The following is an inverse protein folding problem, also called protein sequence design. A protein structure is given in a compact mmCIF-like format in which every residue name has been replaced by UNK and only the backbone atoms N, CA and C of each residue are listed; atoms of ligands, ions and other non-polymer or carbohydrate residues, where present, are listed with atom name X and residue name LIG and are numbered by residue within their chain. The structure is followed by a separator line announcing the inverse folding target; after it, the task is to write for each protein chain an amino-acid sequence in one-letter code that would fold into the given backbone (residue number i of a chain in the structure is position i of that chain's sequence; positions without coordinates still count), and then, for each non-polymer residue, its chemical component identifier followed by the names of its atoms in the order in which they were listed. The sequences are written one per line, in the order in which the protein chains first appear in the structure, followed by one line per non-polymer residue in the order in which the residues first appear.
data_IF_825632903782
#
_entry.id   IF_825632903782
#
_cell.length_a   1.000
_cell.length_b   1.000
_cell.length_c   1.000
_cell.angle_alpha   90.00
_cell.angle_beta   90.00
_cell.angle_gamma   90.00
#
_symmetry.space_group_name_H-M   'P 1'
#
loop_
_entity.id
_entity.type
_entity.pdbx_description
1 polymer ?
#
# COMPACT_ATOMS: atom_id res chain seq x y z
N UNK A 1 -48.14 -8.78 -13.60
CA UNK A 1 -48.66 -8.36 -12.31
C UNK A 1 -47.64 -7.74 -11.81
N UNK A 2 -47.58 -6.45 -11.13
CA UNK A 2 -47.14 -5.34 -11.07
C UNK A 2 -46.13 -5.77 -9.55
N UNK A 3 -45.01 -5.44 -9.16
CA UNK A 3 -43.89 -5.86 -8.23
C UNK A 3 -43.95 -4.74 -7.44
N UNK A 4 -43.44 -4.66 -6.20
CA UNK A 4 -43.02 -3.74 -5.54
C UNK A 4 -41.26 -4.26 -5.47
N UNK A 5 -40.59 -3.01 -5.46
CA UNK A 5 -39.30 -2.66 -5.91
C UNK A 5 -38.13 -3.25 -4.29
N UNK A 6 -38.91 -2.45 -3.21
CA UNK A 6 -38.55 -2.87 -2.28
C UNK A 6 -39.26 -3.59 -1.19
N UNK A 7 -40.08 -4.68 -1.33
CA UNK A 7 -40.78 -5.48 -0.72
C UNK A 7 -40.40 -6.80 -1.45
N UNK A 8 -40.50 -6.59 -2.63
CA UNK A 8 -40.06 -7.76 -3.40
C UNK A 8 -41.96 -8.94 -3.41
N UNK A 9 -43.21 -8.06 -3.22
CA UNK A 9 -44.02 -8.39 -3.00
C UNK A 9 -45.15 -8.16 -4.52
N UNK A 10 -45.77 -9.11 -5.20
CA UNK A 10 -46.12 -9.49 -6.35
C UNK A 10 -48.01 -9.08 -5.77
N UNK A 11 -47.66 -7.96 -6.85
CA UNK A 11 -49.56 -7.12 -6.64
C UNK A 11 -50.42 -7.86 -7.65
N UNK A 12 -51.98 -7.98 -7.45
CA UNK A 12 -52.89 -8.05 -8.38
C UNK A 12 -52.77 -6.84 -9.67
N UNK A 13 -53.66 -7.12 -10.75
CA UNK A 13 -53.22 -5.86 -11.93
C UNK A 13 -54.10 -4.45 -11.65
N UNK A 14 -54.23 -3.55 -11.52
CA UNK A 14 -54.72 -2.21 -11.21
C UNK A 14 -54.29 -1.90 -10.25
N UNK A 15 -53.31 -2.40 -9.41
CA UNK A 15 -52.68 -1.11 -7.92
C UNK A 15 -51.57 -0.62 -8.42
N UNK A 16 -51.12 0.52 -7.89
CA UNK A 16 -50.14 1.04 -8.50
C UNK A 16 -48.88 1.62 -7.38
N UNK A 17 -49.50 1.70 -6.12
CA UNK A 17 -48.73 1.78 -5.04
C UNK A 17 -48.40 0.86 -3.99
N UNK A 18 -47.49 0.58 -3.11
CA UNK A 18 -47.12 -0.71 -2.39
C UNK A 18 -48.11 -0.32 -1.07
N UNK A 19 -48.92 -0.83 -0.20
CA UNK A 19 -49.68 -1.01 0.83
C UNK A 19 -48.41 -0.43 2.05
N UNK A 20 -46.92 -1.21 1.90
CA UNK A 20 -46.14 -1.26 3.05
C UNK A 20 -44.78 -0.78 2.81
N UNK A 21 -44.25 0.02 1.66
CA UNK A 21 -43.27 1.12 1.48
C UNK A 21 -43.84 2.12 0.82
N UNK A 22 -44.95 2.46 0.62
CA UNK A 22 -45.50 3.79 -0.08
C UNK A 22 -45.10 4.16 -1.52
N UNK A 23 -43.86 2.87 -1.83
CA UNK A 23 -43.75 2.96 -3.18
C UNK A 23 -44.43 2.86 -4.86
N UNK A 24 -43.94 3.29 -5.15
CA UNK A 24 -44.78 3.27 -7.24
C UNK A 24 -44.43 1.41 -7.46
N UNK A 25 -44.87 0.59 -7.70
CA UNK A 25 -45.48 -0.51 -8.64
C UNK A 25 -44.51 -0.56 -9.73
N UNK A 26 -43.42 -1.59 -9.96
CA UNK A 26 -43.10 -1.90 -11.26
C UNK A 26 -43.51 -3.18 -12.00
N UNK A 27 -43.12 -3.14 -13.45
CA UNK A 27 -44.71 -4.07 -13.72
C UNK A 27 -43.07 -5.40 -14.07
N UNK A 28 -42.36 -5.18 -13.92
CA UNK A 28 -41.22 -6.61 -13.77
C UNK A 28 -39.93 -6.02 -12.53
N UNK A 29 -39.34 -6.89 -12.32
CA UNK A 29 -38.24 -6.41 -11.44
C UNK A 29 -37.42 -6.08 -11.98
N UNK A 30 -37.11 -6.73 -13.33
CA UNK A 30 -36.24 -6.63 -14.59
C UNK A 30 -35.52 -5.10 -14.54
N UNK A 31 -37.21 -4.07 -14.70
CA UNK A 31 -36.96 -2.68 -14.77
C UNK A 31 -36.53 -1.32 -13.64
N UNK A 32 -36.32 -2.81 -12.64
CA UNK A 32 -34.97 -1.81 -11.56
C UNK A 32 -34.09 -1.21 -12.36
N UNK A 33 -34.12 0.11 -12.08
CA UNK A 33 -33.10 1.13 -12.95
C UNK A 33 -31.91 0.63 -11.77
N UNK A 34 -30.68 0.32 -12.81
CA UNK A 34 -29.10 -0.02 -12.44
C UNK A 34 -28.71 1.21 -12.87
N UNK A 35 -27.24 1.50 -11.78
CA UNK A 35 -26.63 2.95 -11.90
C UNK A 35 -25.68 1.72 -12.23
N UNK A 36 -24.23 2.59 -12.96
CA UNK A 36 -22.98 2.27 -12.93
C UNK A 36 -22.20 2.81 -11.57
N UNK A 37 -21.45 1.79 -10.87
CA UNK A 37 -21.05 1.62 -9.96
C UNK A 37 -19.25 2.28 -10.18
N UNK A 38 -18.47 0.98 -10.46
CA UNK A 38 -17.16 1.34 -10.80
C UNK A 38 -16.71 0.52 -12.44
N UNK A 39 -15.57 1.08 -12.97
CA UNK A 39 -14.82 0.94 -14.12
C UNK A 39 -14.02 -0.76 -13.50
N UNK A 40 -13.13 -1.66 -14.16
CA UNK A 40 -11.86 -2.24 -14.07
C UNK A 40 -12.07 -3.57 -15.02
N UNK A 41 -11.36 -3.97 -15.05
CA UNK A 41 -10.73 -5.35 -16.03
C UNK A 41 -12.36 -6.38 -15.82
N UNK A 42 -12.04 -7.32 -17.02
CA UNK A 42 -13.31 -8.68 -16.71
C UNK A 42 -12.68 -9.02 -15.25
N UNK A 43 -11.76 -9.85 -14.98
CA UNK A 43 -11.47 -11.10 -13.96
C UNK A 43 -11.81 -9.88 -12.54
N UNK A 44 -11.53 -8.70 -12.66
CA UNK A 44 -11.81 -8.08 -11.24
C UNK A 44 -13.30 -7.46 -10.92
N UNK A 45 -14.17 -7.34 -12.24
CA UNK A 45 -15.53 -6.87 -11.93
C UNK A 45 -16.17 -8.45 -11.64
N UNK A 46 -15.69 -9.54 -12.06
CA UNK A 46 -15.95 -10.65 -11.78
C UNK A 46 -16.12 -10.71 -10.55
N UNK A 47 -14.99 -11.00 -9.49
CA UNK A 47 -14.63 -11.25 -8.86
C UNK A 47 -15.06 -10.07 -7.73
N UNK A 48 -15.80 -8.60 -7.45
CA UNK A 48 -16.40 -8.05 -7.12
C UNK A 48 -17.87 -8.04 -7.28
N UNK A 49 -18.51 -8.92 -8.44
CA UNK A 49 -19.33 -9.23 -8.63
C UNK A 49 -19.69 -10.42 -7.41
N UNK A 50 -18.97 -11.57 -7.64
CA UNK A 50 -18.95 -12.46 -6.82
C UNK A 50 -19.22 -12.26 -5.09
N UNK A 51 -18.02 -11.24 -4.92
CA UNK A 51 -18.14 -10.66 -3.31
C UNK A 51 -19.52 -10.23 -2.87
N UNK A 52 -20.19 -9.18 -3.80
CA UNK A 52 -20.98 -8.54 -3.67
C UNK A 52 -22.55 -9.77 -3.78
N UNK A 53 -22.54 -10.70 -4.11
CA UNK A 53 -23.77 -12.03 -4.31
C UNK A 53 -23.53 -12.64 -3.08
N UNK A 54 -22.07 -12.84 -2.76
CA UNK A 54 -22.04 -13.46 -1.20
C UNK A 54 -22.66 -12.68 0.25
N UNK A 55 -22.40 -11.20 -0.14
CA UNK A 55 -23.12 -10.05 0.55
C UNK A 55 -24.59 -9.52 0.74
N UNK A 56 -25.14 -10.63 -0.20
CA UNK A 56 -26.45 -10.44 -0.53
C UNK A 56 -26.77 -9.46 -0.68
N UNK A 57 -26.39 -8.74 -2.10
CA UNK A 57 -26.79 -8.38 -3.29
C UNK A 57 -27.00 -8.34 -4.97
N UNK A 58 -27.76 -8.93 -5.03
CA UNK A 58 -28.39 -9.90 -6.14
C UNK A 58 -28.38 -9.10 -7.72
N UNK A 59 -28.60 -7.61 -7.53
CA UNK A 59 -28.71 -7.43 -8.74
C UNK A 59 -27.65 -6.82 -9.30
N UNK A 60 -26.02 -6.77 -9.10
CA UNK A 60 -25.05 -6.91 -9.91
C UNK A 60 -25.19 -7.34 -11.50
N UNK A 61 -24.87 -6.76 -12.41
CA UNK A 61 -24.93 -6.78 -13.87
C UNK A 61 -23.66 -6.06 -14.52
N UNK A 62 -22.72 -6.84 -15.24
CA UNK A 62 -21.43 -6.24 -15.47
C UNK A 62 -21.78 -6.30 -16.96
N UNK A 63 -21.19 -4.60 -17.78
CA UNK A 63 -21.50 -4.72 -19.27
C UNK A 63 -19.98 -4.03 -19.65
N UNK A 64 -19.41 -4.54 -20.68
CA UNK A 64 -18.80 -4.07 -21.37
C UNK A 64 -18.78 -2.76 -22.37
N UNK A 65 -17.63 -1.63 -21.99
CA UNK A 65 -18.02 -0.48 -22.34
C UNK A 65 -16.91 -0.46 -23.95
N UNK A 66 -17.47 -0.53 -24.80
CA UNK A 66 -16.26 -0.38 -25.88
C UNK A 66 -15.36 1.16 -25.97
N UNK A 67 -15.92 2.43 -25.51
CA UNK A 67 -15.27 3.20 -25.66
C UNK A 67 -14.49 3.52 -24.55
N UNK A 68 -14.48 2.73 -23.80
CA UNK A 68 -12.70 3.09 -22.54
C UNK A 68 -12.25 1.58 -22.46
N UNK A 69 -12.67 0.41 -23.09
CA UNK A 69 -12.18 -0.84 -23.03
C UNK A 69 -11.90 -1.61 -21.83
N UNK A 70 -13.11 -1.13 -21.15
CA UNK A 70 -13.32 -1.72 -19.70
C UNK A 70 -14.51 -2.29 -19.15
N UNK A 71 -14.63 -3.06 -18.21
CA UNK A 71 -15.90 -3.27 -17.92
C UNK A 71 -16.60 -2.86 -16.95
N UNK A 72 -17.52 -2.32 -16.92
CA UNK A 72 -18.53 -1.24 -15.95
C UNK A 72 -19.73 -2.25 -15.01
N UNK A 73 -19.77 -2.49 -13.82
CA UNK A 73 -20.32 -3.18 -13.10
C UNK A 73 -21.50 -1.56 -12.33
N UNK A 74 -23.24 -2.54 -12.98
CA UNK A 74 -24.15 -1.83 -12.79
C UNK A 74 -24.70 -2.54 -11.41
N UNK A 75 -25.46 -1.40 -11.10
CA UNK A 75 -26.05 -2.17 -9.87
C UNK A 75 -27.43 -1.54 -9.48
N UNK A 76 -28.65 -1.78 -9.05
CA UNK A 76 -29.71 -1.49 -8.24
C UNK A 76 -29.70 -0.65 -7.60
N UNK A 77 -30.41 0.93 -7.98
CA UNK A 77 -30.02 2.43 -7.58
C UNK A 77 -30.57 2.07 -5.82
N UNK A 78 -31.45 1.06 -5.35
CA UNK A 78 -31.25 1.13 -3.97
C UNK A 78 -30.29 0.34 -3.29
N UNK A 79 -29.83 -0.69 -3.88
CA UNK A 79 -28.79 -1.36 -3.51
C UNK A 79 -27.01 -0.60 -3.66
N UNK A 80 -26.92 0.64 -4.14
CA UNK A 80 -26.01 1.36 -4.46
C UNK A 80 -24.99 2.29 -3.26
N UNK A 81 -26.22 2.20 -2.53
CA UNK A 81 -25.13 2.87 -0.75
C UNK A 81 -24.68 1.83 -0.13
N UNK A 82 -24.91 0.50 -0.50
CA UNK A 82 -24.60 -0.84 0.40
C UNK A 82 -23.35 -1.14 -0.57
N UNK A 83 -23.78 -1.08 -2.05
CA UNK A 83 -22.06 -2.13 -2.74
C UNK A 83 -21.24 -0.34 -2.91
N UNK A 84 -21.55 0.65 -2.79
CA UNK A 84 -20.41 1.23 -2.33
C UNK A 84 -19.67 0.92 -1.49
N UNK A 85 -20.20 0.94 -0.03
CA UNK A 85 -18.93 0.60 1.18
C UNK A 85 -18.71 -0.94 1.21
N UNK A 86 -19.40 -2.19 0.57
CA UNK A 86 -18.59 -3.57 -0.05
C UNK A 86 -17.53 -3.02 -1.10
N UNK A 87 -17.72 -2.10 -1.78
CA UNK A 87 -16.57 -1.98 -2.73
C UNK A 87 -15.53 -1.41 -1.67
N UNK A 88 -15.14 -0.30 -1.19
CA UNK A 88 -14.43 0.52 -0.06
C UNK A 88 -13.65 -0.99 0.74
N UNK A 89 -14.36 -2.22 1.06
CA UNK A 89 -14.32 -3.00 1.98
C UNK A 89 -13.43 -4.23 0.85
N UNK A 90 -13.97 -4.70 -0.37
CA UNK A 90 -13.23 -5.43 -1.27
C UNK A 90 -11.69 -4.71 -1.27
N UNK A 91 -11.63 -3.45 -1.94
CA UNK A 91 -10.53 -2.51 -2.29
C UNK A 91 -9.66 -2.62 -1.01
N UNK A 92 -10.19 -2.58 0.16
CA UNK A 92 -9.12 -2.61 1.57
C UNK A 92 -8.51 -4.07 1.51
N UNK A 93 -9.65 -5.32 1.42
CA UNK A 93 -8.93 -6.70 1.27
C UNK A 93 -8.13 -6.73 0.39
N UNK A 94 -8.18 -6.48 -0.95
CA UNK A 94 -7.72 -6.43 -1.66
C UNK A 94 -5.92 -6.08 -1.83
N UNK A 95 -5.53 -4.09 -1.10
CA UNK A 95 -4.70 -4.21 -1.04
C UNK A 95 -3.86 -4.67 0.72
N UNK A 96 -4.28 -5.24 0.94
CA UNK A 96 -3.89 -6.06 2.03
C UNK A 96 -3.62 -7.53 1.77
N UNK A 97 -3.89 -7.97 1.51
CA UNK A 97 -3.95 -9.07 0.31
C UNK A 97 -2.65 -8.67 -0.16
N UNK A 98 -2.46 -8.19 -0.96
CA UNK A 98 -1.35 -7.68 -1.81
C UNK A 98 -0.06 -7.23 -0.79
N UNK A 99 -0.12 -6.79 0.34
CA UNK A 99 0.34 -6.02 1.48
C UNK A 99 1.10 -7.52 2.15
N UNK A 100 0.03 -8.42 2.35
CA UNK A 100 0.90 -9.42 3.14
C UNK A 100 1.35 -10.93 2.05
N UNK A 101 1.05 -10.69 0.44
CA UNK A 101 1.68 -11.19 -0.16
C UNK A 101 3.16 -10.76 -0.27
N UNK A 102 2.92 -9.26 -0.37
CA UNK A 102 4.77 -8.64 -0.98
C UNK A 102 5.42 -8.87 0.68
N UNK A 103 4.53 -8.81 2.00
CA UNK A 103 5.73 -9.25 3.16
C UNK A 103 5.42 -10.64 2.95
N UNK A 104 5.05 -11.49 2.45
CA UNK A 104 5.14 -13.10 2.42
C UNK A 104 6.12 -13.29 1.64
N UNK A 105 6.11 -12.79 0.33
CA UNK A 105 7.46 -12.57 -0.70
C UNK A 105 8.69 -12.23 -0.04
N UNK A 106 8.96 -11.48 0.88
CA UNK A 106 10.04 -10.89 1.37
C UNK A 106 10.22 -12.07 2.97
N UNK A 107 9.05 -12.17 3.31
CA UNK A 107 9.58 -13.51 4.50
C UNK A 107 9.95 -15.03 3.73
N UNK A 108 9.16 -15.83 2.38
CA UNK A 108 9.67 -16.65 1.63
C UNK A 108 11.02 -16.23 1.12
N UNK A 109 11.58 -14.98 0.78
CA UNK A 109 13.07 -14.80 0.60
C UNK A 109 13.63 -14.47 1.54
N UNK A 110 13.66 -14.43 2.80
CA UNK A 110 14.10 -14.64 4.36
C UNK A 110 14.49 -16.13 4.44
N UNK A 111 13.46 -16.42 3.70
CA UNK A 111 13.45 -18.41 4.62
C UNK A 111 14.30 -19.00 3.61
N UNK A 112 14.46 -18.86 2.83
CA UNK A 112 15.54 -19.46 1.41
C UNK A 112 17.18 -19.25 1.92
N UNK A 113 17.06 -18.02 2.49
CA UNK A 113 18.23 -17.46 3.45
C UNK A 113 18.75 -18.28 4.64
N UNK A 114 17.42 -17.80 5.60
CA UNK A 114 17.64 -18.97 6.71
C UNK A 114 17.89 -20.65 7.26
N UNK A 115 17.34 -21.52 6.12
CA UNK A 115 17.28 -22.36 5.80
C UNK A 115 19.42 -23.02 5.49
N UNK A 116 19.61 -21.80 4.91
CA UNK A 116 21.33 -22.25 4.97
C UNK A 116 22.07 -21.89 5.48
N UNK A 117 21.44 -20.91 6.69
CA UNK A 117 22.35 -20.78 8.22
C UNK A 117 22.10 -21.58 9.56
N UNK A 118 20.89 -22.08 9.31
CA UNK A 118 20.86 -23.45 10.45
C UNK A 118 21.76 -24.54 10.57
N UNK A 119 22.92 -24.53 9.68
CA UNK A 119 23.34 -25.66 9.81
C UNK A 119 24.75 -25.09 10.77
N UNK A 120 25.10 -24.41 11.02
CA UNK A 120 25.91 -23.83 11.87
C UNK A 120 25.31 -22.89 13.71
N UNK A 121 24.22 -23.21 14.00
CA UNK A 121 24.01 -22.85 15.35
C UNK A 121 23.25 -23.94 15.88
N UNK A 122 23.93 -25.41 15.88
CA UNK A 122 24.23 -25.94 16.93
C UNK A 122 25.25 -26.61 18.26
N UNK A 123 25.51 -25.25 17.89
CA UNK A 123 26.41 -25.38 19.40
C UNK A 123 26.46 -23.43 19.90
N UNK A 124 25.72 -22.90 20.74
CA UNK A 124 25.58 -22.89 21.84
C UNK A 124 24.42 -22.47 22.75
N UNK A 125 24.37 -23.09 24.14
CA UNK A 125 23.20 -22.83 24.78
C UNK A 125 23.32 -21.54 25.70
N UNK A 126 21.50 -21.17 25.61
CA UNK A 126 21.14 -20.63 26.93
C UNK A 126 21.42 -19.29 27.19
N UNK A 127 20.38 -18.06 27.21
CA UNK A 127 19.50 -17.78 27.97
C UNK A 127 18.59 -17.10 27.91
N UNK A 128 17.32 -16.84 27.94
CA UNK A 128 16.03 -15.80 28.53
C UNK A 128 16.20 -14.56 27.59
N UNK A 129 14.51 -13.98 27.60
CA UNK A 129 13.62 -14.06 27.63
C UNK A 129 12.39 -12.97 27.38
N UNK A 130 11.40 -12.66 27.36
CA UNK A 130 10.18 -12.38 27.05
C UNK A 130 10.43 -10.94 26.58
N UNK A 131 10.02 -10.44 25.49
CA UNK A 131 9.32 -9.03 25.63
C UNK A 131 7.90 -9.40 24.79
N UNK A 132 6.70 -8.88 25.17
CA UNK A 132 5.79 -8.52 24.47
C UNK A 132 5.62 -7.54 23.33
N UNK A 133 5.42 -7.96 22.30
CA UNK A 133 5.12 -6.99 21.36
C UNK A 133 3.98 -6.68 21.56
N UNK A 134 3.86 -5.01 22.22
CA UNK A 134 2.77 -3.76 21.54
C UNK A 134 3.34 -3.14 20.12
N UNK A 135 1.90 -3.11 19.67
CA UNK A 135 1.70 -3.27 18.22
C UNK A 135 1.79 -2.05 18.03
N UNK A 136 3.01 -1.25 17.83
CA UNK A 136 3.18 0.44 17.54
C UNK A 136 2.77 0.37 15.92
N UNK A 137 1.89 1.10 15.64
CA UNK A 137 1.51 1.78 14.59
C UNK A 137 2.83 1.91 13.63
N UNK A 138 3.12 1.11 12.21
CA UNK A 138 4.16 1.44 11.69
C UNK A 138 4.64 2.74 11.14
N UNK A 139 5.33 3.40 11.88
CA UNK A 139 5.84 4.81 12.04
C UNK A 139 6.36 4.91 9.94
N UNK A 140 5.74 5.92 9.38
CA UNK A 140 5.71 5.57 7.79
C UNK A 140 7.00 6.01 7.58
N UNK A 141 7.39 4.90 6.91
CA UNK A 141 8.98 5.02 6.44
C UNK A 141 9.22 5.25 4.56
N UNK A 142 9.42 6.63 4.11
CA UNK A 142 9.26 7.14 3.03
C UNK A 142 9.66 6.14 1.90
N UNK A 143 9.53 5.73 0.41
CA UNK A 143 9.90 4.97 -0.57
C UNK A 143 11.08 5.12 -0.87
N UNK A 144 11.69 6.72 -0.71
CA UNK A 144 12.93 7.15 -1.02
C UNK A 144 13.99 6.53 0.03
N UNK A 145 13.30 6.42 1.35
CA UNK A 145 14.71 6.18 2.58
C UNK A 145 14.54 4.15 2.50
N UNK A 146 13.64 3.73 1.90
CA UNK A 146 13.49 2.50 1.41
C UNK A 146 14.82 2.37 0.63
N UNK A 147 14.54 3.06 -0.71
CA UNK A 147 15.26 2.50 -2.11
C UNK A 147 16.80 2.75 -1.60
N UNK A 148 17.44 4.00 -0.73
CA UNK A 148 18.30 4.15 -0.21
C UNK A 148 18.96 2.98 0.40
N UNK A 149 18.37 2.26 1.33
CA UNK A 149 18.72 1.14 2.26
C UNK A 149 18.43 0.19 1.46
N UNK A 150 17.92 -0.25 0.36
CA UNK A 150 18.57 -1.35 -0.18
C UNK A 150 19.78 -1.24 -1.29
N UNK A 151 19.97 0.20 -1.79
CA UNK A 151 20.53 0.60 -2.72
C UNK A 151 22.39 0.40 -2.11
N UNK A 152 22.04 0.66 -0.84
CA UNK A 152 23.89 0.76 -0.11
C UNK A 152 24.14 -0.96 0.29
N UNK A 153 23.33 -1.54 0.80
CA UNK A 153 23.22 -2.85 1.08
C UNK A 153 23.57 -3.50 -0.23
N UNK A 154 22.89 -3.74 -1.52
CA UNK A 154 22.86 -4.18 -2.42
C UNK A 154 24.53 -3.78 -3.20
N UNK A 155 25.22 -2.25 -3.14
CA UNK A 155 26.62 -1.88 -3.42
C UNK A 155 27.39 -2.63 -2.98
N UNK A 156 26.90 -2.80 -1.36
CA UNK A 156 28.07 -3.51 -0.80
C UNK A 156 28.59 -5.09 -0.92
N UNK A 157 27.04 -5.89 -1.23
CA UNK A 157 27.26 -7.05 -1.54
C UNK A 157 28.04 -7.95 -3.24
N UNK A 158 27.60 -6.60 -4.20
CA UNK A 158 28.06 -6.78 -5.48
C UNK A 158 29.80 -6.00 -4.92
N UNK A 159 30.10 -5.17 -4.70
CA UNK A 159 31.24 -5.38 -4.47
C UNK A 159 32.47 -6.34 -3.78
N UNK A 160 31.34 -6.15 -2.66
CA UNK A 160 32.15 -7.88 -1.96
C UNK A 160 32.61 -9.12 -2.94
N UNK A 161 31.20 -9.42 -3.52
CA UNK A 161 31.51 -10.35 -4.36
C UNK A 161 32.33 -10.21 -5.60
N UNK A 162 32.38 -9.01 -6.38
CA UNK A 162 33.16 -8.79 -7.46
C UNK A 162 34.83 -9.11 -6.53
N UNK A 163 34.87 -8.15 -5.73
CA UNK A 163 36.35 -8.29 -4.93
C UNK A 163 36.50 -9.75 -4.64
N UNK A 164 35.71 -10.53 -4.40
CA UNK A 164 36.43 -11.92 -4.13
C UNK A 164 36.41 -12.57 -4.97
N UNK A 165 35.58 -12.76 -6.24
CA UNK A 165 35.70 -13.41 -7.65
C UNK A 165 36.96 -13.09 -8.08
N UNK A 166 37.22 -11.70 -8.42
CA UNK A 166 38.95 -11.30 -8.52
C UNK A 166 40.00 -12.10 -7.90
N UNK A 167 39.58 -11.58 -5.88
CA UNK A 167 40.74 -13.00 -5.64
C UNK A 167 40.94 -14.03 -5.61
N UNK A 168 39.92 -14.46 -5.88
CA UNK A 168 39.90 -16.34 -6.09
C UNK A 168 40.64 -16.69 -7.33
N UNK A 169 39.96 -15.52 -8.52
CA UNK A 169 41.23 -15.98 -9.65
C UNK A 169 42.42 -15.14 -9.68
N UNK A 170 42.63 -14.53 -8.98
CA UNK A 170 44.14 -14.43 -8.35
C UNK A 170 44.81 -15.09 -7.80
N UNK A 171 44.21 -15.72 -7.04
CA UNK A 171 44.80 -17.17 -6.43
C UNK A 171 44.73 -18.31 -7.23
N UNK A 172 43.87 -18.53 -8.27
CA UNK A 172 44.13 -19.24 -9.40
C UNK A 172 45.27 -19.18 -10.45
N UNK A 173 45.40 -18.14 -10.11
CA UNK A 173 46.48 -17.54 -11.40
C UNK A 173 48.11 -17.38 -11.11
N UNK A 174 47.88 -17.99 -9.39
CA UNK A 174 49.48 -18.17 -8.91
C UNK A 174 50.00 -16.74 -8.38
N UNK A 175 49.22 -15.82 -8.63
CA UNK A 175 49.73 -13.93 -8.59
C UNK A 175 49.59 -14.14 -7.08
N UNK A 176 49.14 -14.74 -6.03
CA UNK A 176 49.09 -14.48 -4.88
C UNK A 176 49.67 -16.32 -3.86
N UNK A 177 51.02 -16.56 -3.50
CA UNK A 177 51.14 -17.54 -2.46
C UNK A 177 50.54 -17.98 -1.84
N UNK A 178 49.15 -18.29 -1.55
CA UNK A 178 48.09 -19.02 -0.72
C UNK A 178 48.17 -20.39 -1.40
N UNK A 179 49.27 -21.35 -0.77
CA UNK A 179 49.19 -22.53 -1.44
C UNK A 179 48.18 -23.59 -0.45
N UNK A 180 47.14 -23.75 -1.25
CA UNK A 180 45.94 -24.74 -0.51
C UNK A 180 46.90 -26.02 -0.83
N UNK A 181 47.02 -27.38 0.09
CA UNK A 181 47.16 -28.30 -0.58
C UNK A 181 46.63 -29.61 -1.16
N UNK A 182 47.05 -30.47 -2.37
CA UNK A 182 46.61 -31.09 -3.17
C UNK A 182 44.83 -30.97 -3.42
N UNK A 183 43.95 -31.98 -3.46
CA UNK A 183 42.90 -31.87 -4.30
C UNK A 183 41.47 -31.24 -3.52
N UNK A 184 42.18 -30.53 -2.10
CA UNK A 184 41.40 -29.30 -1.73
C UNK A 184 41.28 -28.17 -2.30
N UNK A 185 42.14 -28.01 -3.25
CA UNK A 185 42.30 -26.86 -4.20
C UNK A 185 41.06 -26.35 -4.95
N UNK A 186 40.55 -27.17 -5.58
CA UNK A 186 38.76 -27.09 -6.42
C UNK A 186 38.25 -27.34 -5.60
N UNK A 187 37.59 -27.81 -4.32
CA UNK A 187 36.99 -27.66 -3.14
C UNK A 187 36.47 -26.62 -2.27
N UNK A 188 37.78 -26.20 -1.89
CA UNK A 188 37.69 -25.35 -1.50
C UNK A 188 37.48 -23.67 -2.05
N UNK A 189 38.17 -23.69 -3.30
CA UNK A 189 38.24 -22.32 -4.47
C UNK A 189 36.52 -22.71 -5.24
N UNK A 190 36.24 -23.94 -5.09
CA UNK A 190 34.37 -23.93 -5.28
C UNK A 190 33.57 -23.33 -4.39
N UNK A 191 33.48 -23.41 -3.11
CA UNK A 191 32.58 -23.54 -1.87
C UNK A 191 32.62 -21.66 -1.70
N UNK A 192 34.31 -21.48 -2.26
CA UNK A 192 34.28 -19.87 -2.00
C UNK A 192 33.96 -18.94 -3.43
N UNK A 193 33.93 -19.36 -4.85
CA UNK A 193 33.51 -19.14 -5.80
C UNK A 193 32.02 -18.96 -5.77
N UNK A 194 31.41 -20.10 -5.13
CA UNK A 194 29.94 -20.57 -4.99
C UNK A 194 28.97 -19.16 -4.17
N UNK A 195 30.15 -18.96 -3.12
CA UNK A 195 29.39 -17.87 -2.08
C UNK A 195 29.36 -16.05 -2.58
N UNK A 196 30.79 -16.34 -3.05
CA UNK A 196 30.70 -14.89 -4.33
C UNK A 196 29.62 -14.57 -5.10
N UNK A 197 29.63 -15.85 -6.08
CA UNK A 197 28.66 -16.14 -6.92
C UNK A 197 27.07 -15.78 -6.28
N UNK A 198 26.91 -16.00 -5.31
CA UNK A 198 25.75 -15.80 -4.42
C UNK A 198 25.38 -14.74 -3.96
N UNK A 199 26.53 -14.22 -3.42
CA UNK A 199 26.51 -12.05 -3.21
C UNK A 199 26.52 -11.43 -4.64
N UNK A 200 26.62 -11.66 -5.33
CA UNK A 200 26.80 -11.11 -7.13
C UNK A 200 25.19 -11.28 -7.17
N UNK A 201 25.07 -12.28 -7.16
CA UNK A 201 23.30 -12.72 -7.52
C UNK A 201 22.10 -11.92 -7.05
N UNK A 202 22.46 -12.20 -5.75
CA UNK A 202 21.89 -11.09 -4.82
C UNK A 202 21.90 -9.79 -4.63
N UNK A 203 23.09 -9.36 -4.78
CA UNK A 203 23.30 -7.74 -5.19
C UNK A 203 22.57 -7.33 -6.34
N UNK A 204 22.55 -7.95 -7.22
CA UNK A 204 21.70 -7.60 -8.34
C UNK A 204 20.34 -7.69 -8.15
N UNK A 205 19.93 -8.67 -7.59
CA UNK A 205 18.40 -8.77 -7.34
C UNK A 205 17.93 -7.41 -6.44
N UNK A 206 18.56 -7.31 -5.68
CA UNK A 206 18.76 -5.74 -4.55
C UNK A 206 18.35 -4.68 -5.22
N UNK A 207 19.62 -4.16 -6.39
CA UNK A 207 19.54 -3.37 -7.10
C UNK A 207 18.16 -3.11 -8.07
N UNK A 208 17.73 -4.14 -8.60
CA UNK A 208 16.78 -4.62 -9.31
C UNK A 208 15.39 -4.10 -8.32
N UNK A 209 15.86 -4.52 -7.18
CA UNK A 209 14.35 -3.86 -6.46
C UNK A 209 14.36 -2.41 -6.10
N UNK A 210 16.01 -2.00 -5.54
CA UNK A 210 16.23 -0.50 -5.38
C UNK A 210 15.71 0.46 -6.61
N UNK A 211 15.76 -0.08 -8.15
CA UNK A 211 15.04 0.51 -9.12
C UNK A 211 13.60 0.60 -9.30
N UNK A 212 13.06 -0.34 -8.71
CA UNK A 212 11.75 -0.45 -8.79
C UNK A 212 10.54 0.97 -7.63
N UNK A 213 11.84 0.59 -6.64
CA UNK A 213 11.26 1.74 -5.31
C UNK A 213 11.80 3.07 -6.04
N UNK A 214 12.62 3.45 -7.00
CA UNK A 214 13.11 4.71 -7.50
C UNK A 214 12.28 5.31 -7.87
N UNK A 215 11.28 4.26 -9.24
CA UNK A 215 10.58 4.37 -9.84
C UNK A 215 8.88 5.52 -9.09
N UNK A 216 8.78 4.55 -7.83
CA UNK A 216 7.65 5.04 -7.33
C UNK A 216 7.73 5.89 -6.31
N UNK A 217 9.40 6.25 -5.82
CA UNK A 217 9.58 7.70 -5.10
C UNK A 217 9.33 8.92 -6.40
N UNK A 218 9.61 8.54 -7.29
CA UNK A 218 9.75 9.86 -8.33
C UNK A 218 8.18 9.95 -8.43
N UNK A 219 7.38 9.13 -8.25
CA UNK A 219 5.88 9.36 -8.31
C UNK A 219 5.25 9.99 -6.86
N UNK A 220 5.91 9.33 -5.67
CA UNK A 220 5.70 10.36 -4.70
C UNK A 220 6.46 11.62 -4.29
N UNK A 221 7.43 11.97 -4.81
CA UNK A 221 7.98 13.23 -4.75
C UNK A 221 7.34 14.69 -5.83
N UNK A 222 6.82 13.70 -6.81
CA UNK A 222 6.49 14.83 -7.19
C UNK A 222 4.62 15.00 -7.04
N UNK A 223 4.13 14.29 -6.61
CA UNK A 223 3.11 13.84 -5.20
C UNK A 223 3.31 15.52 -4.12
N UNK A 224 4.42 15.02 -3.34
CA UNK A 224 4.66 15.36 -2.66
C UNK A 224 4.85 17.18 -2.72
N UNK A 225 5.80 17.11 -4.18
CA UNK A 225 5.70 18.81 -4.58
C UNK A 225 4.72 19.51 -4.99
N UNK A 226 3.49 19.03 -5.57
CA UNK A 226 2.28 19.45 -5.82
C UNK A 226 1.44 19.62 -3.71
N UNK A 227 1.69 18.46 -3.35
CA UNK A 227 1.01 18.78 -1.77
C UNK A 227 1.36 20.27 -1.17
N UNK A 228 2.89 20.50 -1.23
CA UNK A 228 3.63 21.76 -0.54
C UNK A 228 3.31 22.97 -1.83
N UNK A 229 3.32 23.04 -2.33
CA UNK A 229 2.64 23.82 -3.73
C UNK A 229 1.31 24.43 -3.00
N UNK A 230 0.05 23.39 -3.44
CA UNK A 230 -1.21 23.69 -2.92
C UNK A 230 -0.95 24.10 -1.43
N UNK A 231 0.06 23.59 -0.31
CA UNK A 231 -0.47 23.76 0.99
C UNK A 231 0.56 25.72 1.23
N UNK A 232 1.15 26.03 0.07
CA UNK A 232 1.76 27.45 0.35
C UNK A 232 1.09 28.31 0.06
N UNK A 233 -0.07 27.78 -1.24
CA UNK A 233 -1.21 29.27 -2.17
C UNK A 233 -2.35 28.86 -1.06
N UNK A 234 -3.20 27.88 -0.58
CA UNK A 234 -3.97 27.75 -0.05
C UNK A 234 -4.47 27.69 1.40
N UNK A 235 -3.21 27.25 2.19
CA UNK A 235 -2.65 27.38 4.01
C UNK A 235 -2.12 28.56 4.10
N UNK A 236 -2.61 29.20 5.42
CA UNK A 236 -2.11 30.53 5.73
C UNK A 236 -2.33 29.94 7.30
N UNK A 237 -1.36 30.16 8.36
CA UNK A 237 -1.52 30.71 10.09
C UNK A 237 -3.55 31.43 9.75
N UNK A 238 -3.60 32.86 9.47
CA UNK A 238 -4.81 33.03 9.84
C UNK A 238 -5.77 32.28 9.00
N UNK A 239 -5.41 31.32 8.12
CA UNK A 239 -6.83 30.82 7.38
C UNK A 239 -7.51 29.65 7.96
N UNK A 240 -5.81 29.04 8.74
CA UNK A 240 -6.46 27.94 9.62
C UNK A 240 -7.00 28.14 11.01
N UNK A 241 -6.44 29.18 11.95
CA UNK A 241 -7.34 29.56 12.74
C UNK A 241 -8.27 30.02 12.64
N UNK A 242 -8.89 30.99 11.61
CA UNK A 242 -9.98 31.36 11.74
C UNK A 242 -11.39 30.37 10.99
N UNK A 243 -10.94 29.35 10.76
CA UNK A 243 -11.75 28.02 9.98
C UNK A 243 -11.54 27.06 11.90
N UNK A 244 -11.53 27.52 12.73
CA UNK A 244 -11.27 26.57 13.62
C UNK A 244 -12.13 27.43 14.67
N UNK A 245 -13.72 27.02 14.96
CA UNK A 245 -14.65 27.69 16.27
C UNK A 245 -14.11 27.30 17.46
N UNK A 246 -13.49 28.56 18.09
CA UNK A 246 -13.47 28.20 19.62
C UNK A 246 -12.13 27.47 19.89
N UNK A 247 -10.70 28.21 19.55
CA UNK A 247 -9.86 27.85 19.47
C UNK A 247 -8.85 27.86 20.86
N UNK A 248 -8.73 26.06 21.55
CA UNK A 248 -8.18 26.25 22.29
C UNK A 248 -6.68 26.90 22.95
N UNK A 249 -6.70 27.73 24.16
CA UNK A 249 -5.65 28.73 24.52
C UNK A 249 -3.97 27.35 25.02
N UNK A 250 -4.25 26.44 25.41
CA UNK A 250 -3.34 25.50 25.68
C UNK A 250 -3.02 25.24 24.25
N UNK A 251 -1.82 25.26 24.23
CA UNK A 251 -0.66 24.85 23.07
C UNK A 251 -0.74 23.41 22.54
N UNK A 252 -0.56 22.23 23.32
CA UNK A 252 -0.85 20.89 22.73
C UNK A 252 -2.25 20.67 22.05
N UNK A 253 -3.14 21.32 22.90
CA UNK A 253 -5.05 20.88 21.87
C UNK A 253 -4.74 22.07 20.40
N UNK A 254 -4.14 22.83 20.48
CA UNK A 254 -4.38 24.02 19.25
C UNK A 254 -3.31 23.34 18.46
N UNK A 255 -2.45 22.73 18.80
CA UNK A 255 -1.60 21.53 17.55
C UNK A 255 -2.69 20.74 17.21
N UNK A 256 -3.33 19.79 17.52
CA UNK A 256 -4.15 18.87 17.60
C UNK A 256 -5.61 19.32 16.75
N UNK A 257 -5.93 20.24 17.15
CA UNK A 257 -7.02 20.93 16.07
C UNK A 257 -6.73 21.66 15.22
N UNK A 258 -5.22 22.20 14.83
CA UNK A 258 -5.12 22.95 13.50
C UNK A 258 -4.69 21.59 12.82
N UNK A 259 -3.69 20.72 13.07
CA UNK A 259 -3.56 19.27 12.29
C UNK A 259 -4.90 18.62 11.89
N UNK A 260 -5.76 18.53 12.39
CA UNK A 260 -6.82 18.11 12.49
C UNK A 260 -7.60 18.66 11.06
N UNK A 261 -7.47 19.86 10.93
CA UNK A 261 -8.46 21.15 10.12
C UNK A 261 -7.21 20.87 8.71
N UNK A 262 -5.82 21.22 9.41
CA UNK A 262 -4.85 20.92 8.02
C UNK A 262 -5.47 19.53 6.97
N UNK A 263 -5.29 18.59 7.80
CA UNK A 263 -5.66 16.97 7.44
C UNK A 263 -6.83 17.25 6.54
N UNK A 264 -7.92 18.10 7.09
CA UNK A 264 -9.16 18.21 6.65
C UNK A 264 -9.18 18.74 5.11
N UNK A 265 -8.61 19.31 5.01
CA UNK A 265 -8.05 20.95 4.04
C UNK A 265 -7.70 19.82 2.98
N UNK A 266 -6.61 18.81 2.78
CA UNK A 266 -5.67 18.52 1.94
C UNK A 266 -6.49 17.46 1.88
N UNK A 267 -7.39 16.12 2.46
CA UNK A 267 -8.23 15.49 2.46
C UNK A 267 -9.31 15.81 1.34
N UNK A 268 -9.69 17.05 1.00
CA UNK A 268 -10.56 17.43 -0.03
C UNK A 268 -10.57 17.71 -1.30
N UNK A 269 -8.82 18.36 -1.29
CA UNK A 269 -8.49 18.77 -2.73
C UNK A 269 -7.82 17.89 -2.84
N UNK A 270 -7.24 16.41 -2.53
CA UNK A 270 -6.15 15.24 -2.70
C UNK A 270 -7.40 13.97 -2.21
N UNK A 271 -8.09 13.54 -3.05
CA UNK A 271 -8.93 12.13 -2.95
C UNK A 271 -7.81 10.77 -2.95
N UNK A 272 -8.09 10.14 -1.99
CA UNK A 272 -7.10 8.69 -1.98
C UNK A 272 -5.53 9.07 -1.62
N UNK A 273 -5.46 9.86 -0.75
CA UNK A 273 -3.68 9.70 0.14
C UNK A 273 -4.17 8.22 1.00
N UNK A 274 -3.08 8.10 1.03
CA UNK A 274 -3.26 7.03 2.69
C UNK A 274 -2.89 7.91 3.39
N UNK A 275 -3.19 7.29 4.71
CA UNK A 275 -3.45 7.88 5.76
C UNK A 275 -2.19 8.34 6.51
N UNK A 276 -1.42 7.25 6.74
CA UNK A 276 -0.18 7.60 7.58
C UNK A 276 0.91 8.26 6.90
N UNK A 277 0.79 8.50 5.36
CA UNK A 277 1.43 9.42 4.35
C UNK A 277 1.12 10.90 4.86
N UNK A 278 -0.23 10.84 4.91
CA UNK A 278 -1.08 12.44 5.02
C UNK A 278 -0.85 12.41 6.28
N UNK A 279 -0.64 11.94 7.50
CA UNK A 279 -0.14 12.03 9.00
C UNK A 279 1.09 12.85 9.28
N UNK A 280 2.44 12.05 8.23
CA UNK A 280 3.15 12.86 8.32
C UNK A 280 3.48 13.41 7.81
N UNK A 281 2.98 14.17 6.72
CA UNK A 281 3.23 15.61 5.90
C UNK A 281 2.65 16.51 6.31
N UNK A 282 1.50 16.26 7.33
CA UNK A 282 0.90 17.67 8.16
C UNK A 282 1.98 17.68 8.81
N UNK A 283 2.39 17.25 9.43
CA UNK A 283 3.48 16.88 10.87
C UNK A 283 5.03 18.10 10.31
N UNK A 284 4.58 17.57 8.88
CA UNK A 284 6.11 18.32 8.35
C UNK A 284 5.92 19.65 7.94
N UNK A 285 4.50 19.83 7.95
CA UNK A 285 4.20 21.36 6.86
C UNK A 285 3.87 22.48 8.36
N UNK A 286 3.65 21.55 9.60
CA UNK A 286 2.90 22.46 10.58
C UNK A 286 3.77 23.70 10.95
N UNK A 287 5.08 23.17 10.97
CA UNK A 287 6.39 24.41 11.39
C UNK A 287 6.75 25.43 10.15
N UNK A 288 6.18 24.96 8.56
CA UNK A 288 6.32 25.46 8.24
C UNK A 288 5.38 26.99 7.61
N UNK A 289 4.32 26.62 8.26
CA UNK A 289 2.70 27.54 8.44
C UNK A 289 2.75 28.54 9.78
N UNK A 290 3.31 28.07 10.84
CA UNK A 290 3.09 28.25 12.21
C UNK A 290 4.95 28.58 12.73
N UNK A 291 5.79 28.39 12.12
CA UNK A 291 6.99 28.22 13.09
C UNK A 291 7.77 29.47 13.23
N UNK A 292 7.08 30.77 12.44
CA UNK A 292 7.65 32.12 12.59
C UNK A 292 7.45 33.10 12.90
N UNK A 293 6.74 32.51 14.92
CA UNK A 293 6.12 33.32 15.64
C UNK A 293 7.24 33.55 16.71
N UNK A 294 8.36 32.88 16.20
CA UNK A 294 9.54 32.68 17.59
C UNK A 294 11.04 33.11 17.43
N UNK A 295 11.06 34.44 16.52
CA UNK A 295 12.26 35.03 16.28
C UNK A 295 12.42 36.52 16.30
N UNK A 296 11.52 37.22 17.20
CA UNK A 296 11.44 38.89 17.85
C UNK A 296 10.94 38.20 19.45
N UNK A 297 11.85 38.33 20.32
CA UNK A 297 11.78 38.36 21.66
C UNK A 297 13.50 38.62 22.38
#
# INVERSE_FOLDING_TARGET
MPWCPKCKNEYVEGVKTCTDCGCELIDSLDELEKEGLIFGSEEEMEELLAFFSCNGLKSGEIRFDETEDLYELFIASEEKVRASRYLQVFQKEKNLKERKEKAGEESVQLSEEETAAETKALLDVEEEKEAEAVVSEPLYEAASQKAENFRSGAYTLLVAGIAGMILLVCVYAEVLPIRFYGSARYLTGGVMGALFLLFIVMGILSLKSSRKFEGKAKEESALKEELRRWCDENLTSSKVDSSIPDLPEEEELRYFKRTEQIRSMISKNFLNLESGYLENFVDEIYPDIFGDDKEDE
#
